data_IF_287443726068
#
_entry.id   IF_287443726068
#
_cell.length_a   1.000
_cell.length_b   1.000
_cell.length_c   1.000
_cell.angle_alpha   90.00
_cell.angle_beta   90.00
_cell.angle_gamma   90.00
#
_symmetry.space_group_name_H-M   'P 1'
#
loop_
_entity.id
_entity.type
_entity.pdbx_description
1 polymer ?
#
# COMPACT_ATOMS: atom_id res chain seq x y z
N UNK A 1 5.95 -24.49 -11.75
CA UNK A 1 6.38 -24.30 -10.73
C UNK A 1 5.23 -23.14 -10.23
N UNK A 2 5.65 -22.89 -8.72
CA UNK A 2 4.37 -22.04 -7.99
C UNK A 2 5.12 -20.56 -7.93
N UNK A 3 4.88 -19.73 -8.54
CA UNK A 3 5.74 -18.04 -8.66
C UNK A 3 5.29 -17.58 -6.90
N UNK A 4 5.76 -17.76 -6.14
CA UNK A 4 5.80 -16.86 -5.54
C UNK A 4 6.19 -15.50 -5.66
N UNK A 5 5.11 -14.37 -4.99
CA UNK A 5 5.87 -13.15 -5.21
C UNK A 5 4.98 -12.12 -4.24
N UNK A 6 5.35 -11.34 -4.18
CA UNK A 6 5.54 -10.08 -3.27
C UNK A 6 5.21 -8.57 -4.04
N UNK A 7 4.35 -8.10 -4.15
CA UNK A 7 4.05 -7.20 -4.33
C UNK A 7 3.77 -5.93 -3.31
N UNK A 8 4.09 -4.09 -3.03
CA UNK A 8 3.95 -3.77 -2.25
C UNK A 8 3.54 -2.02 -2.60
N UNK A 9 2.55 -1.61 -1.95
CA UNK A 9 2.33 0.21 -1.91
C UNK A 9 3.44 1.01 -1.17
N UNK A 10 3.74 1.68 -1.34
CA UNK A 10 4.61 2.69 -0.45
C UNK A 10 4.11 3.71 0.86
N UNK A 11 4.55 3.39 1.94
CA UNK A 11 4.25 4.32 2.69
C UNK A 11 3.97 5.31 2.75
N UNK A 12 3.02 6.00 3.19
CA UNK A 12 2.54 7.47 3.25
C UNK A 12 1.85 7.84 1.62
N UNK A 13 2.21 6.79 0.75
CA UNK A 13 1.21 7.10 -0.95
C UNK A 13 -0.26 7.64 -0.80
N UNK A 14 -0.76 7.22 -0.04
CA UNK A 14 -2.66 7.68 0.47
C UNK A 14 -2.82 9.13 0.66
N UNK A 15 -3.30 9.54 -0.21
CA UNK A 15 -3.85 11.36 0.66
C UNK A 15 -5.81 11.33 0.14
N UNK A 16 -6.26 11.25 1.43
CA UNK A 16 -7.68 11.40 1.01
C UNK A 16 -7.88 12.84 1.48
N UNK A 17 -9.89 13.21 1.36
CA UNK A 17 -9.72 14.35 1.69
C UNK A 17 -8.86 15.78 1.24
N UNK A 18 -9.15 15.81 -0.25
CA UNK A 18 -7.93 16.83 -0.52
C UNK A 18 -9.24 17.71 -1.05
N UNK A 19 -9.91 18.44 -0.22
CA UNK A 19 -10.82 19.61 -0.85
C UNK A 19 -10.45 20.44 -2.13
N UNK A 20 -11.62 20.97 -2.40
CA UNK A 20 -11.72 21.10 -4.22
C UNK A 20 -10.46 23.02 -3.88
N UNK A 21 -10.79 23.68 -3.04
CA UNK A 21 -9.68 24.28 -2.96
C UNK A 21 -7.87 24.03 -3.33
N UNK A 22 -7.82 22.70 -2.80
CA UNK A 22 -6.61 22.01 -3.09
C UNK A 22 -6.26 21.89 -4.56
N UNK A 23 -7.28 22.36 -5.26
CA UNK A 23 -6.99 21.77 -6.66
C UNK A 23 -6.93 23.66 -7.48
N UNK A 24 -5.90 24.66 -7.28
CA UNK A 24 -5.84 25.74 -8.07
C UNK A 24 -6.26 25.95 -9.85
N UNK A 25 -7.30 26.75 -9.97
CA UNK A 25 -7.13 26.70 -11.59
C UNK A 25 -5.70 27.21 -12.41
N UNK A 26 -5.67 26.17 -12.94
CA UNK A 26 -3.68 26.88 -13.76
C UNK A 26 -4.47 28.36 -14.61
N UNK A 27 -3.38 29.04 -14.71
CA UNK A 27 -3.64 30.55 -15.62
C UNK A 27 -2.74 30.22 -17.16
N UNK A 28 -3.28 30.49 -18.13
CA UNK A 28 -3.17 30.34 -19.76
C UNK A 28 -2.24 29.48 -19.52
N UNK A 29 -2.56 27.92 -19.17
CA UNK A 29 -1.53 26.92 -19.51
C UNK A 29 -0.35 26.53 -18.52
N UNK A 30 -0.51 26.91 -17.37
CA UNK A 30 0.36 27.25 -16.23
C UNK A 30 -0.02 25.23 -15.74
N UNK A 31 0.98 24.83 -15.21
CA UNK A 31 1.16 23.64 -14.75
C UNK A 31 0.43 23.39 -13.66
N UNK A 32 -0.79 22.56 -13.15
CA UNK A 32 -1.76 22.81 -12.23
C UNK A 32 -0.80 21.94 -11.32
N UNK A 33 -0.94 22.73 -9.76
CA UNK A 33 -0.28 22.16 -8.74
C UNK A 33 -1.28 21.66 -8.10
N UNK A 34 -1.59 19.91 -7.51
CA UNK A 34 -2.43 19.68 -6.35
C UNK A 34 -2.22 19.56 -5.23
N UNK A 35 -2.47 20.46 -3.97
CA UNK A 35 -1.97 19.99 -2.46
C UNK A 35 -2.25 18.93 -2.06
N UNK A 36 -1.89 17.55 -2.09
CA UNK A 36 -2.06 16.69 -1.25
C UNK A 36 -1.81 16.02 -0.02
N UNK A 37 -1.06 17.41 0.90
CA UNK A 37 -0.38 17.69 2.08
C UNK A 37 0.72 17.53 1.80
N UNK A 38 1.45 17.32 3.16
CA UNK A 38 3.13 17.32 3.58
C UNK A 38 3.23 16.17 3.82
N UNK A 39 4.73 15.63 4.11
CA UNK A 39 5.52 14.55 4.69
C UNK A 39 4.73 13.74 4.38
N UNK A 40 4.36 13.41 2.56
CA UNK A 40 3.88 12.09 2.18
C UNK A 40 5.17 11.12 1.63
N UNK A 41 4.69 10.13 1.17
CA UNK A 41 5.88 9.60 0.90
C UNK A 41 5.85 9.45 -1.16
N UNK A 42 5.36 10.56 -1.52
CA UNK A 42 5.35 10.24 -3.45
C UNK A 42 6.87 10.67 -3.34
N UNK A 43 6.94 10.09 -4.99
CA UNK A 43 8.20 10.25 -5.07
C UNK A 43 8.00 10.39 -6.79
N UNK A 44 9.15 10.86 -7.94
CA UNK A 44 8.69 11.11 -9.04
C UNK A 44 8.28 9.72 -9.87
N UNK A 45 7.83 9.92 -10.50
CA UNK A 45 7.14 8.46 -11.54
C UNK A 45 6.47 7.62 -10.58
N UNK A 46 5.63 7.95 -9.48
CA UNK A 46 5.34 7.27 -8.93
C UNK A 46 3.42 6.64 -9.57
N UNK A 47 3.08 6.20 -9.58
CA UNK A 47 1.69 5.56 -10.55
C UNK A 47 0.79 5.93 -9.49
N UNK A 48 -0.17 6.74 -9.65
CA UNK A 48 -1.17 7.38 -9.01
C UNK A 48 -2.08 7.44 -9.13
N UNK A 49 -3.51 7.02 -8.62
CA UNK A 49 -4.70 7.31 -9.17
C UNK A 49 -5.48 8.68 -8.31
N UNK A 50 -6.02 9.77 -9.11
CA UNK A 50 -6.82 10.38 -8.55
C UNK A 50 -8.65 10.54 -8.94
N UNK A 51 -9.12 10.15 -7.65
CA UNK A 51 -10.56 10.05 -7.78
C UNK A 51 -11.07 11.35 -7.11
N UNK A 52 -12.65 11.44 -7.56
CA UNK A 52 -13.33 12.55 -7.60
C UNK A 52 -14.72 12.09 -6.50
N UNK A 53 -14.93 12.58 -5.50
CA UNK A 53 -16.28 12.27 -5.45
C UNK A 53 -17.55 12.00 -6.17
N UNK A 54 -18.54 11.54 -5.66
CA UNK A 54 -19.43 11.75 -6.47
C UNK A 54 -20.78 12.64 -7.02
N UNK A 55 -20.99 13.32 -8.04
CA UNK A 55 -21.47 14.72 -7.92
C UNK A 55 -20.47 15.96 -8.48
N UNK A 56 -19.14 15.12 -8.42
CA UNK A 56 -18.87 16.53 -8.97
C UNK A 56 -18.69 17.10 -10.29
N UNK A 57 -18.16 18.35 -10.17
CA UNK A 57 -18.23 19.19 -11.73
C UNK A 57 -16.35 19.19 -11.67
N UNK A 58 -16.14 18.66 -12.61
CA UNK A 58 -14.67 18.25 -13.30
C UNK A 58 -14.20 18.93 -14.66
N UNK A 59 -15.31 20.18 -14.96
CA UNK A 59 -14.91 20.77 -16.32
C UNK A 59 -13.60 21.33 -16.20
N UNK A 60 -12.67 20.85 -17.45
CA UNK A 60 -11.84 21.75 -17.55
C UNK A 60 -10.87 21.86 -16.37
N UNK A 61 -10.83 20.69 -15.40
CA UNK A 61 -10.21 20.17 -14.56
C UNK A 61 -8.82 19.50 -14.93
N UNK A 62 -7.76 18.87 -14.11
CA UNK A 62 -7.18 17.60 -14.53
C UNK A 62 -8.57 16.48 -13.83
N UNK A 63 -8.54 15.49 -14.59
CA UNK A 63 -9.85 14.49 -14.81
C UNK A 63 -9.13 13.12 -13.98
N UNK A 64 -10.31 13.08 -13.09
CA UNK A 64 -10.19 11.63 -12.36
C UNK A 64 -9.43 10.25 -13.31
N UNK A 65 -8.41 9.30 -12.76
CA UNK A 65 -7.73 8.91 -13.56
C UNK A 65 -6.85 8.28 -12.60
N UNK A 66 -5.25 7.37 -13.61
CA UNK A 66 -4.36 7.29 -13.29
C UNK A 66 -2.83 8.29 -13.89
N UNK A 67 -2.13 8.53 -13.01
CA UNK A 67 -1.05 9.67 -13.60
C UNK A 67 0.40 8.98 -12.87
N UNK A 68 1.14 9.87 -13.38
CA UNK A 68 2.77 9.90 -12.70
C UNK A 68 2.95 10.62 -11.94
N UNK A 69 3.42 10.99 -10.86
CA UNK A 69 3.84 11.80 -10.49
C UNK A 69 5.25 12.77 -10.93
N UNK A 70 5.13 13.73 -11.01
CA UNK A 70 6.44 14.65 -11.80
C UNK A 70 6.76 15.48 -11.07
N UNK A 71 6.62 16.00 -9.86
CA UNK A 71 6.77 16.86 -8.85
C UNK A 71 6.19 16.43 -7.35
N UNK A 72 6.57 16.20 -6.21
CA UNK A 72 6.12 16.15 -5.12
C UNK A 72 7.07 17.27 -3.85
N UNK A 73 6.39 18.34 -3.53
CA UNK A 73 7.35 19.16 -2.70
C UNK A 73 6.34 18.63 -0.86
N UNK A 74 7.64 17.56 -0.51
CA UNK A 74 7.37 17.01 0.80
C UNK A 74 6.66 18.53 1.97
N UNK A 75 7.01 19.21 2.01
CA UNK A 75 7.07 20.41 2.51
C UNK A 75 6.07 21.67 2.60
N UNK A 76 5.70 21.74 1.28
CA UNK A 76 4.13 22.38 0.95
C UNK A 76 2.92 21.86 0.48
N UNK A 77 3.44 20.09 0.36
CA UNK A 77 2.49 19.08 -0.18
C UNK A 77 1.93 19.49 -1.34
N UNK A 78 2.74 20.24 -2.22
CA UNK A 78 2.34 20.23 -3.76
C UNK A 78 2.95 19.58 -4.25
N UNK A 79 1.93 18.89 -5.32
CA UNK A 79 2.17 17.52 -6.24
C UNK A 79 1.90 18.12 -7.67
N UNK A 80 2.76 18.21 -8.57
CA UNK A 80 2.51 17.80 -9.88
C UNK A 80 1.86 16.33 -11.00
N UNK A 81 1.55 16.32 -11.75
CA UNK A 81 1.00 15.15 -12.40
C UNK A 81 1.37 14.59 -13.62
N UNK A 82 1.84 13.88 -14.36
CA UNK A 82 1.70 13.90 -15.90
C UNK A 82 1.07 12.56 -16.44
N UNK A 83 0.21 12.80 -17.23
CA UNK A 83 -0.12 11.19 -18.44
C UNK A 83 0.69 10.24 -17.96
N UNK A 84 1.88 10.78 -18.42
CA UNK A 84 3.19 9.83 -19.20
C UNK A 84 4.35 9.92 -18.26
N UNK A 85 4.79 8.97 -17.76
CA UNK A 85 6.20 9.00 -17.04
C UNK A 85 7.20 10.17 -17.85
N UNK A 86 7.50 10.56 -16.73
CA UNK A 86 8.81 12.27 -16.83
C UNK A 86 8.05 12.94 -18.13
N UNK A 87 6.79 12.84 -18.64
CA UNK A 87 6.05 13.63 -19.39
C UNK A 87 5.79 15.14 -18.98
N UNK A 88 5.01 15.30 -19.52
CA UNK A 88 4.41 17.18 -19.22
C UNK A 88 3.81 17.27 -18.43
N UNK A 89 3.67 18.33 -17.52
CA UNK A 89 2.76 18.17 -16.20
C UNK A 89 1.14 18.47 -16.76
N UNK A 90 0.47 17.97 -16.42
CA UNK A 90 -1.43 18.15 -16.33
C UNK A 90 -1.63 19.29 -16.12
N UNK A 91 -2.24 20.40 -17.09
CA UNK A 91 -2.79 21.51 -16.83
C UNK A 91 -4.36 21.69 -16.88
N UNK A 92 -4.57 22.16 -15.95
CA UNK A 92 -6.12 22.97 -15.99
C UNK A 92 -6.08 24.34 -15.75
N UNK A 93 -7.28 24.86 -16.93
CA UNK A 93 -8.10 25.85 -16.13
C UNK A 93 -9.07 26.37 -15.22
N UNK A 94 -9.16 25.23 -14.69
CA UNK A 94 -10.32 25.55 -13.37
C UNK A 94 -10.18 24.45 -12.74
N UNK A 95 -10.71 24.83 -11.40
CA UNK A 95 -10.76 24.33 -10.35
C UNK A 95 -12.21 22.99 -10.44
N UNK A 96 -11.57 22.25 -9.61
CA UNK A 96 -13.16 20.98 -9.62
C UNK A 96 -14.15 21.72 -8.42
N UNK A 97 -15.50 21.58 -8.51
CA UNK A 97 -16.58 21.54 -7.53
C UNK A 97 -16.83 20.78 -6.58
N UNK A 98 -16.95 20.36 -5.46
CA UNK A 98 -17.65 19.06 -5.01
C UNK A 98 -18.62 19.73 -4.37
N UNK A 99 -19.68 18.75 -3.56
CA UNK A 99 -20.80 18.94 -2.81
C UNK A 99 -19.95 19.32 -1.40
N UNK A 100 -20.98 19.80 -0.79
CA UNK A 100 -20.56 20.00 0.85
C UNK A 100 -19.74 19.17 1.50
N UNK A 101 -18.72 19.13 2.24
CA UNK A 101 -17.89 17.77 2.86
C UNK A 101 -17.91 16.59 2.19
N UNK A 102 -17.28 16.57 1.07
CA UNK A 102 -16.30 16.14 -0.07
C UNK A 102 -15.67 15.98 -0.12
N UNK A 103 -14.37 15.08 -0.72
CA UNK A 103 -13.19 15.21 -1.02
C UNK A 103 -12.69 14.23 -2.10
N UNK A 104 -11.66 14.63 -2.90
CA UNK A 104 -11.15 14.06 -3.96
C UNK A 104 -10.12 12.84 -2.82
N UNK A 105 -9.60 12.11 -3.75
CA UNK A 105 -8.15 11.47 -2.50
C UNK A 105 -7.16 10.97 -3.85
N UNK A 106 -6.39 10.86 -3.67
CA UNK A 106 -5.13 10.67 -4.72
C UNK A 106 -3.93 9.47 -3.84
N UNK A 107 -4.50 8.42 -4.62
CA UNK A 107 -3.68 6.68 -4.06
C UNK A 107 -2.46 6.42 -5.07
N UNK A 108 -1.58 5.62 -4.15
CA UNK A 108 -0.91 5.02 -5.09
C UNK A 108 -1.49 3.92 -5.92
N UNK A 109 -1.40 4.11 -7.12
CA UNK A 109 -2.05 3.09 -8.00
C UNK A 109 -2.59 1.49 -8.47
N UNK A 110 -1.44 0.98 -7.49
CA UNK A 110 -2.00 -0.41 -7.48
C UNK A 110 -0.17 -1.07 -6.53
N UNK A 111 -0.09 -1.86 -5.58
CA UNK A 111 0.78 -2.57 -5.41
C UNK A 111 1.68 -2.98 -6.32
N UNK A 112 2.63 -2.66 -6.73
CA UNK A 112 4.10 -2.98 -7.90
C UNK A 112 4.58 -4.07 -7.49
N UNK A 113 5.48 -5.12 -7.91
CA UNK A 113 6.21 -6.34 -7.73
C UNK A 113 7.56 -5.68 -7.50
N UNK A 114 7.81 -6.43 -5.97
CA UNK A 114 9.12 -5.98 -5.27
C UNK A 114 9.76 -6.82 -5.61
N UNK A 115 10.93 -6.52 -6.39
CA UNK A 115 12.18 -7.26 -7.50
C UNK A 115 12.41 -8.76 -7.13
N UNK A 116 13.14 -9.21 -7.09
CA UNK A 116 13.92 -10.12 -6.69
C UNK A 116 13.57 -10.84 -5.08
N UNK A 117 12.10 -11.60 -5.02
CA UNK A 117 12.02 -11.79 -3.33
C UNK A 117 12.72 -13.29 -3.30
N UNK A 118 13.08 -13.82 -2.28
CA UNK A 118 13.76 -14.82 -1.61
C UNK A 118 12.83 -15.64 -1.32
N UNK A 119 12.23 -15.24 -0.73
CA UNK A 119 11.40 -15.82 0.70
C UNK A 119 10.55 -14.87 1.31
N UNK A 120 8.90 -15.33 1.84
CA UNK A 120 7.99 -14.47 2.48
C UNK A 120 7.85 -15.52 3.50
N UNK A 121 7.45 -14.82 4.97
CA UNK A 121 6.20 -15.60 5.60
C UNK A 121 5.34 -14.47 6.34
N UNK A 122 4.04 -14.90 6.19
CA UNK A 122 2.81 -14.34 7.47
C UNK A 122 1.91 -15.37 7.98
N UNK A 123 2.08 -14.74 9.36
CA UNK A 123 1.49 -15.69 10.44
C UNK A 123 0.57 -14.49 11.50
N UNK A 124 -0.89 -15.61 11.23
CA UNK A 124 -1.86 -14.41 12.01
C UNK A 124 -2.24 -15.68 13.57
N UNK A 125 -2.19 -15.00 14.15
CA UNK A 125 -2.44 -15.61 15.72
C UNK A 125 -3.83 -14.56 16.65
N UNK A 126 -4.65 -15.68 17.41
CA UNK A 126 -5.22 -15.22 18.47
C UNK A 126 -5.32 -15.57 19.66
N UNK A 127 -4.95 -14.38 20.19
CA UNK A 127 -5.05 -14.48 21.61
C UNK A 127 -6.08 -14.91 22.58
N UNK A 128 -5.76 -16.26 22.98
CA UNK A 128 -6.78 -16.91 24.16
C UNK A 128 -6.53 -16.26 25.90
N UNK A 129 -8.19 -16.00 25.91
CA UNK A 129 -8.13 -15.93 27.76
C UNK A 129 -8.52 -16.99 27.94
N UNK A 130 -8.05 -17.21 29.01
CA UNK A 130 -8.53 -18.24 30.21
C UNK A 130 -9.54 -17.63 30.92
N UNK A 131 -10.82 -18.12 31.02
CA UNK A 131 -11.59 -17.60 32.00
C UNK A 131 -12.58 -18.70 32.39
N UNK A 132 -11.77 -19.83 33.23
CA UNK A 132 -11.81 -20.54 33.42
C UNK A 132 -12.18 -20.35 35.22
N UNK A 133 -13.79 -20.61 35.93
CA UNK A 133 -14.12 -20.34 36.82
C UNK A 133 -13.78 -21.70 38.17
N UNK A 134 -13.38 -21.07 38.87
CA UNK A 134 -13.29 -21.93 40.11
C UNK A 134 -14.14 -22.12 40.85
N UNK A 135 -14.75 -23.48 41.01
CA UNK A 135 -16.17 -23.41 41.22
C UNK A 135 -17.78 -23.99 40.80
N UNK A 136 -17.18 -24.12 39.42
CA UNK A 136 -18.03 -24.86 37.86
C UNK A 136 -18.19 -25.83 38.81
N UNK A 137 -19.88 -26.76 38.97
CA UNK A 137 -20.02 -27.89 39.20
C UNK A 137 -19.68 -29.29 38.45
N UNK A 138 -18.44 -29.58 39.16
CA UNK A 138 -18.33 -30.59 38.70
C UNK A 138 -19.35 -32.02 38.56
N UNK A 139 -19.70 -32.55 37.31
CA UNK A 139 -20.40 -33.43 37.33
C UNK A 139 -19.26 -33.99 36.33
N UNK A 140 -18.22 -35.70 36.75
CA UNK A 140 -18.00 -36.51 36.97
C UNK A 140 -17.14 -36.54 35.66
N UNK A 141 -16.64 -35.72 34.92
CA UNK A 141 -15.92 -35.57 33.71
C UNK A 141 -14.71 -34.37 34.34
N UNK A 142 -13.43 -35.16 33.36
CA UNK A 142 -12.19 -34.05 34.11
C UNK A 142 -12.77 -32.32 33.87
N UNK A 143 -12.63 -31.08 34.68
CA UNK A 143 -12.81 -29.79 34.27
C UNK A 143 -12.17 -29.38 32.95
N UNK A 144 -12.29 -29.34 31.81
CA UNK A 144 -12.08 -28.37 30.43
C UNK A 144 -11.55 -26.88 31.00
N UNK A 145 -10.66 -26.53 30.72
CA UNK A 145 -10.22 -25.04 30.44
C UNK A 145 -11.42 -24.26 29.80
N UNK A 146 -11.73 -23.25 29.92
CA UNK A 146 -12.80 -22.53 28.91
C UNK A 146 -12.02 -21.70 28.53
N UNK A 147 -12.03 -21.19 27.34
CA UNK A 147 -11.11 -19.82 26.85
C UNK A 147 -12.30 -19.08 26.01
N UNK A 148 -11.95 -17.88 25.90
CA UNK A 148 -12.76 -16.98 24.85
C UNK A 148 -11.37 -16.33 24.33
N UNK A 149 -11.93 -16.32 22.89
CA UNK A 149 -11.11 -15.68 21.91
C UNK A 149 -11.10 -14.17 22.43
N UNK A 150 -9.58 -14.00 22.42
CA UNK A 150 -9.01 -12.18 22.55
C UNK A 150 -9.00 -11.73 20.85
N UNK A 151 -7.87 -10.45 21.09
CA UNK A 151 -7.65 -9.91 20.15
C UNK A 151 -6.52 -10.47 19.13
N UNK A 152 -6.87 -10.34 17.71
CA UNK A 152 -6.35 -10.93 16.79
C UNK A 152 -5.41 -10.43 16.43
N UNK A 153 -3.89 -10.95 16.45
CA UNK A 153 -2.20 -9.93 15.92
C UNK A 153 -1.70 -10.54 14.60
N UNK A 154 -0.99 -10.19 13.96
CA UNK A 154 -0.20 -10.55 12.80
C UNK A 154 1.15 -10.10 12.45
N UNK A 155 2.06 -11.07 12.12
CA UNK A 155 3.62 -10.77 11.77
C UNK A 155 3.60 -11.03 10.43
N UNK A 156 4.50 -10.57 9.70
CA UNK A 156 5.01 -11.02 8.41
C UNK A 156 6.68 -10.53 8.19
N UNK A 157 7.58 -11.40 7.27
CA UNK A 157 8.67 -11.02 6.96
C UNK A 157 9.03 -11.13 5.44
N UNK A 158 9.81 -10.20 4.85
CA UNK A 158 10.29 -10.48 3.60
C UNK A 158 11.78 -10.75 3.16
N UNK A 159 12.50 -11.33 2.52
CA UNK A 159 13.97 -11.63 2.36
C UNK A 159 13.76 -11.36 0.71
N UNK A 160 14.62 -10.07 0.54
CA UNK A 160 14.77 -9.34 -0.97
C UNK A 160 16.21 -9.14 -1.53
N UNK A 161 16.64 -9.60 -2.30
CA UNK A 161 17.98 -9.21 -2.91
C UNK A 161 18.01 -8.16 -3.27
N UNK A 162 19.17 -7.45 -2.83
CA UNK A 162 19.22 -6.14 -3.56
C UNK A 162 20.04 -5.71 -4.31
N UNK A 163 19.79 -5.68 -5.44
CA UNK A 163 19.87 -5.33 -6.84
C UNK A 163 20.09 -3.97 -7.58
N UNK A 164 20.95 -3.73 -8.41
CA UNK A 164 20.82 -2.48 -8.83
C UNK A 164 20.08 -2.11 -10.11
N UNK A 165 19.14 -2.94 -10.30
CA UNK A 165 18.10 -2.83 -11.60
C UNK A 165 17.25 -2.33 -10.54
N UNK A 166 17.00 -3.18 -9.46
CA UNK A 166 15.66 -2.62 -8.66
C UNK A 166 15.37 -1.55 -8.48
N UNK A 167 15.04 -0.52 -9.05
CA UNK A 167 15.17 0.91 -9.39
C UNK A 167 13.74 1.38 -8.07
N UNK A 168 12.94 0.48 -7.26
CA UNK A 168 11.72 1.10 -7.62
C UNK A 168 11.43 0.50 -6.16
N UNK A 169 11.61 -0.58 -5.61
CA UNK A 169 10.54 -1.09 -4.33
C UNK A 169 11.00 -1.67 -3.02
N UNK A 170 12.14 -2.24 -3.05
CA UNK A 170 13.03 -2.97 -2.40
C UNK A 170 13.60 -1.66 -1.77
N UNK A 171 14.82 -1.39 -2.07
CA UNK A 171 14.97 -0.13 -1.18
C UNK A 171 13.86 1.09 -0.62
N UNK A 172 12.82 1.09 -1.41
CA UNK A 172 12.01 1.99 -0.85
C UNK A 172 10.94 1.62 0.46
N UNK A 173 11.27 -0.29 0.46
CA UNK A 173 10.29 -0.43 1.61
C UNK A 173 11.33 -0.10 2.99
N UNK A 174 12.46 -0.23 2.18
CA UNK A 174 13.89 0.04 3.51
C UNK A 174 13.55 1.46 4.25
N UNK A 175 13.84 2.38 3.35
CA UNK A 175 13.23 4.19 3.72
C UNK A 175 11.74 3.86 4.31
N UNK A 176 10.78 3.12 3.86
CA UNK A 176 9.42 3.84 4.51
C UNK A 176 9.50 2.97 5.80
N UNK A 177 10.48 2.30 6.16
CA UNK A 177 10.51 1.93 7.68
C UNK A 177 10.55 3.17 8.70
N UNK A 178 11.54 4.27 8.33
CA UNK A 178 11.68 5.12 9.08
C UNK A 178 10.58 6.43 9.12
N UNK A 179 9.73 6.21 7.62
CA UNK A 179 8.72 7.19 7.24
C UNK A 179 7.62 6.86 8.57
N UNK A 180 7.20 8.52 9.07
CA UNK A 180 6.28 8.81 9.95
C UNK A 180 5.46 8.36 9.72
N UNK A 181 4.45 8.80 8.34
CA UNK A 181 3.27 8.38 7.98
C UNK A 181 3.69 7.10 7.07
N UNK A 182 2.88 6.43 7.46
CA UNK A 182 2.55 4.63 7.24
C UNK A 182 0.90 4.64 6.04
N UNK A 183 0.53 5.21 6.21
CA UNK A 183 -1.02 5.54 5.64
C UNK A 183 -0.50 4.97 4.16
N UNK A 184 -1.35 4.05 3.44
CA UNK A 184 -1.50 3.41 2.58
C UNK A 184 -0.76 2.15 2.20
N UNK A 185 0.29 2.33 2.98
CA UNK A 185 1.23 1.34 2.85
C UNK A 185 0.34 -0.61 2.89
N UNK A 186 0.89 -0.93 1.70
CA UNK A 186 0.08 -2.31 1.43
C UNK A 186 1.04 -3.16 1.07
N UNK A 187 0.53 -4.52 1.38
CA UNK A 187 1.70 -5.57 1.06
C UNK A 187 0.60 -6.32 0.30
N UNK A 188 0.75 -6.99 -1.30
CA UNK A 188 0.07 -8.10 -1.50
C UNK A 188 0.76 -9.28 -1.88
N UNK A 189 0.95 -10.37 -0.81
CA UNK A 189 1.43 -11.65 -1.00
C UNK A 189 1.20 -12.74 -1.87
N UNK A 190 1.67 -13.27 -2.94
CA UNK A 190 1.03 -14.34 -3.35
C UNK A 190 1.63 -15.94 -3.73
N UNK A 191 0.59 -16.87 -3.08
CA UNK A 191 1.22 -18.14 -3.07
C UNK A 191 0.96 -18.95 -4.18
N UNK A 192 0.51 -18.21 -5.01
CA UNK A 192 0.32 -19.12 -6.22
C UNK A 192 0.15 -17.36 -7.56
N UNK A 193 1.00 -17.17 -8.55
CA UNK A 193 0.72 -15.64 -9.26
C UNK A 193 0.98 -16.61 -10.94
N UNK A 194 -0.65 -16.06 -11.01
CA UNK A 194 -0.90 -16.79 -12.79
C UNK A 194 -0.88 -14.90 -13.06
N UNK A 195 -0.42 -15.38 -14.66
CA UNK A 195 -0.12 -14.23 -15.63
C UNK A 195 -0.92 -14.41 -16.47
N UNK A 196 -1.65 -13.16 -16.77
CA UNK A 196 -2.26 -13.04 -18.04
C UNK A 196 -2.00 -11.74 -18.92
N UNK A 197 -1.37 -12.68 -20.06
CA UNK A 197 -0.21 -11.23 -21.00
C UNK A 197 0.90 -10.80 -20.01
N UNK A 198 0.82 -9.81 -19.58
CA UNK A 198 1.87 -8.66 -18.89
C UNK A 198 0.98 -8.33 -17.41
N UNK A 199 -0.06 -8.94 -17.50
CA UNK A 199 -0.94 -8.74 -15.66
C UNK A 199 -0.85 -9.75 -15.02
N UNK A 200 -1.25 -9.55 -13.60
CA UNK A 200 -1.24 -10.69 -12.96
C UNK A 200 -3.18 -11.09 -13.15
N UNK A 201 -3.46 -12.27 -13.19
CA UNK A 201 -4.44 -12.96 -13.35
C UNK A 201 -5.26 -13.41 -12.22
N UNK A 202 -6.03 -11.90 -11.11
CA UNK A 202 -6.08 -12.18 -9.97
C UNK A 202 -7.57 -13.21 -9.71
N UNK A 203 -8.39 -13.23 -10.69
CA UNK A 203 -8.85 -14.70 -10.35
C UNK A 203 -8.09 -16.32 -10.12
N UNK A 204 -7.31 -15.96 -10.93
CA UNK A 204 -6.69 -17.26 -11.28
C UNK A 204 -5.72 -17.57 -10.72
N UNK A 205 -4.92 -16.55 -9.07
CA UNK A 205 -3.80 -16.25 -8.66
C UNK A 205 -4.55 -16.62 -6.97
N UNK A 206 -3.32 -16.71 -6.19
CA UNK A 206 -3.80 -17.08 -4.83
C UNK A 206 -3.19 -16.18 -3.98
N UNK A 207 -3.58 -15.12 -3.27
CA UNK A 207 -3.16 -13.95 -2.43
C UNK A 207 -3.57 -13.73 -1.10
N UNK A 208 -2.56 -12.50 -0.09
CA UNK A 208 -2.99 -12.18 0.58
C UNK A 208 -2.75 -10.94 0.43
N UNK A 209 -3.54 -9.51 0.53
CA UNK A 209 -3.71 -8.65 0.71
C UNK A 209 -3.88 -8.33 2.27
N UNK A 210 -3.19 -7.35 3.17
CA UNK A 210 -2.71 -6.99 3.95
C UNK A 210 -2.15 -5.20 3.82
N UNK A 211 -2.99 -4.37 4.24
CA UNK A 211 -2.72 -3.54 5.08
C UNK A 211 -1.77 -3.33 6.28
N UNK A 212 -0.07 -2.46 5.90
CA UNK A 212 0.57 -3.04 6.62
C UNK A 212 1.20 -1.69 7.71
N UNK A 213 1.79 -2.27 8.31
CA UNK A 213 3.03 -1.16 8.77
C UNK A 213 4.47 -1.85 8.71
N UNK A 214 5.48 -0.83 8.07
CA UNK A 214 7.02 -1.57 8.31
C UNK A 214 7.48 -1.35 9.57
N UNK A 215 8.14 -2.29 10.06
CA UNK A 215 8.44 -2.36 11.55
C UNK A 215 10.43 -2.07 11.81
N UNK A 216 10.49 -3.25 10.67
CA UNK A 216 12.25 -2.98 10.93
C UNK A 216 12.67 -3.29 9.10
N UNK A 217 14.01 -2.96 9.06
CA UNK A 217 14.95 -3.72 7.57
C UNK A 217 15.76 -3.47 8.36
N UNK A 218 16.87 -4.73 7.92
CA UNK A 218 18.25 -5.06 8.15
C UNK A 218 19.18 -5.66 7.21
N UNK A 219 19.89 -5.19 6.88
CA UNK A 219 20.82 -5.19 5.69
C UNK A 219 21.91 -6.41 6.36
N UNK A 220 22.06 -7.47 5.32
CA UNK A 220 23.17 -8.79 5.44
C UNK A 220 23.98 -9.01 4.48
N UNK A 221 24.93 -8.13 4.24
CA UNK A 221 26.21 -8.02 3.20
C UNK A 221 27.30 -9.15 4.06
N UNK A 222 27.17 -10.13 2.66
CA UNK A 222 28.16 -11.19 2.88
C UNK A 222 28.83 -11.29 1.22
N UNK A 223 30.14 -10.98 1.32
CA UNK A 223 30.95 -11.46 0.71
C UNK A 223 30.84 -12.30 -0.73
N UNK A 224 30.32 -13.76 -0.52
CA UNK A 224 30.41 -14.75 -0.63
C UNK A 224 29.05 -15.24 -1.34
N UNK A 225 27.84 -14.42 -1.07
CA UNK A 225 26.31 -14.42 -1.25
C UNK A 225 25.62 -12.76 -1.89
N UNK A 226 24.38 -13.19 -2.14
CA UNK A 226 24.00 -12.18 -2.83
C UNK A 226 23.46 -11.22 -1.57
N UNK A 227 23.63 -9.91 -1.54
CA UNK A 227 23.36 -8.73 -0.76
C UNK A 227 21.45 -9.01 -0.48
N UNK A 228 21.01 -8.99 0.85
CA UNK A 228 19.85 -9.46 1.20
C UNK A 228 19.21 -8.69 2.25
N UNK A 229 18.52 -8.23 2.08
CA UNK A 229 17.73 -7.25 2.98
C UNK A 229 16.41 -7.96 3.80
N UNK A 230 15.97 -7.87 4.60
CA UNK A 230 15.39 -8.73 5.79
C UNK A 230 14.44 -7.43 6.05
N UNK A 231 13.20 -7.52 5.51
CA UNK A 231 12.26 -6.68 6.13
C UNK A 231 11.20 -7.21 7.10
N UNK A 232 10.73 -6.66 7.99
CA UNK A 232 9.63 -7.22 9.22
C UNK A 232 8.58 -5.73 8.98
N UNK A 233 7.15 -6.35 8.92
CA UNK A 233 6.25 -5.80 8.86
C UNK A 233 4.95 -6.10 9.56
N UNK A 234 4.06 -5.56 10.32
CA UNK A 234 2.79 -5.76 10.97
C UNK A 234 1.80 -5.65 9.91
N UNK A 235 0.29 -6.05 9.89
CA UNK A 235 -0.77 -6.27 9.59
C UNK A 235 -1.66 -4.49 10.47
N UNK A 236 -2.02 -3.45 9.53
CA UNK A 236 -2.88 -2.42 10.52
C UNK A 236 -4.11 -2.45 10.77
N UNK A 237 -4.43 -3.71 9.63
CA UNK A 237 -6.01 -4.23 9.56
C UNK A 237 -6.26 -5.58 9.49
N UNK A 238 -7.87 -6.17 9.10
CA UNK A 238 -7.71 -7.50 8.92
C UNK A 238 -7.34 -7.62 7.61
N UNK A 239 -6.21 -8.58 7.24
CA UNK A 239 -5.97 -9.01 6.12
C UNK A 239 -7.19 -10.04 5.32
N UNK A 240 -7.07 -9.46 4.07
CA UNK A 240 -7.78 -10.33 2.82
C UNK A 240 -7.32 -11.42 2.47
N UNK A 241 -7.94 -12.32 1.86
CA UNK A 241 -7.12 -14.08 1.94
C UNK A 241 -8.20 -14.03 0.70
N UNK A 242 -7.54 -14.35 -0.82
CA UNK A 242 -7.72 -14.75 -2.26
C UNK A 242 -7.59 -16.08 -2.26
N UNK A 243 -8.02 -17.18 -1.41
CA UNK A 243 -7.48 -18.33 -1.44
C UNK A 243 -8.13 -19.04 -2.53
N UNK A 244 -9.17 -18.79 -3.19
CA UNK A 244 -10.09 -19.82 -4.33
C UNK A 244 -9.83 -19.47 -5.10
N UNK A 245 -9.37 -19.91 -6.11
CA UNK A 245 -9.35 -19.91 -7.81
C UNK A 245 -11.16 -19.75 -8.21
N UNK A 246 -11.45 -18.84 -9.10
CA UNK A 246 -12.66 -19.27 -10.07
C UNK A 246 -11.72 -19.69 -11.26
N UNK A 247 -12.29 -20.92 -11.40
CA UNK A 247 -12.20 -21.52 -13.20
C UNK A 247 -13.22 -20.56 -14.21
#
# INVERSE_FOLDING_TARGET
GTSGALYYSPAGTSSTQIPASAFPAGSGGDTTQINVGTQLGYRVNDTVTLAYPSGSTVTNCIQAGDYFVKTYDASTGEMTVSTTAGGSAATASAAPTFTAGTFASITFTAPLVVGSVREWSFEITRAEIDVTSIGQAVTQTAPFRTFISGFADGSGSASVYSTDDDTLLSSRMVEDVIQRQQTGAKVRLYIDRQMSGANVDQNASRSILADIILTSASFNVNPDDGQVVEIAFRPSAAPTFDLSKTA
#
